data_IF_030234360153
#
_entry.id   IF_030234360153
#
_cell.length_a   1.000
_cell.length_b   1.000
_cell.length_c   1.000
_cell.angle_alpha   90.00
_cell.angle_beta   90.00
_cell.angle_gamma   90.00
#
_symmetry.space_group_name_H-M   'P 1'
#
loop_
_entity.id
_entity.type
_entity.pdbx_description
1 polymer ?
#
# COMPACT_ATOMS: atom_id res chain seq x y z
N UNK A 1 53.22 0.25 25.78
CA UNK A 1 52.24 0.51 24.23
C UNK A 1 51.59 -1.18 24.31
N UNK A 2 50.48 -0.90 25.48
CA UNK A 2 50.09 -2.41 25.64
C UNK A 2 48.64 -2.32 24.20
N UNK A 3 48.85 -3.44 23.52
CA UNK A 3 48.05 -3.36 22.41
C UNK A 3 46.75 -3.59 22.44
N UNK A 4 45.94 -2.75 22.45
CA UNK A 4 43.81 -2.66 22.34
C UNK A 4 43.61 -3.44 21.33
N UNK A 5 44.39 -4.47 21.00
CA UNK A 5 43.51 -5.60 19.97
C UNK A 5 42.77 -6.68 20.34
N UNK A 6 42.11 -6.46 21.70
CA UNK A 6 41.37 -7.73 21.99
C UNK A 6 40.16 -7.67 21.67
N UNK A 7 39.56 -7.09 22.07
CA UNK A 7 37.55 -6.57 21.62
C UNK A 7 37.20 -6.75 20.59
N UNK A 8 37.84 -6.08 19.70
CA UNK A 8 36.98 -5.33 18.55
C UNK A 8 37.03 -7.14 17.28
N UNK A 9 37.90 -7.92 17.59
CA UNK A 9 38.20 -9.36 16.98
C UNK A 9 36.73 -10.47 17.55
N UNK A 10 36.72 -10.10 18.92
CA UNK A 10 35.98 -11.55 19.52
C UNK A 10 34.61 -10.93 18.67
N UNK A 11 34.12 -9.45 18.49
CA UNK A 11 33.06 -9.01 17.99
C UNK A 11 32.57 -9.74 17.13
N UNK A 12 33.71 -9.53 15.97
CA UNK A 12 33.58 -9.63 14.42
C UNK A 12 33.52 -10.99 14.50
N UNK A 13 34.38 -12.39 15.32
CA UNK A 13 34.15 -13.69 14.73
C UNK A 13 32.67 -14.18 15.49
N UNK A 14 32.55 -13.37 16.49
CA UNK A 14 31.01 -13.74 16.97
C UNK A 14 29.70 -14.02 16.16
N UNK A 15 30.00 -12.60 15.38
CA UNK A 15 28.84 -11.76 14.04
C UNK A 15 29.22 -12.74 13.02
N UNK A 16 30.25 -13.73 12.44
CA UNK A 16 30.58 -14.46 11.32
C UNK A 16 30.09 -16.19 11.85
N UNK A 17 30.00 -16.27 12.95
CA UNK A 17 29.97 -17.34 13.62
C UNK A 17 28.29 -17.71 14.16
N UNK A 18 27.57 -16.28 14.44
CA UNK A 18 26.22 -16.58 14.52
C UNK A 18 25.52 -16.57 13.16
N UNK A 19 26.21 -15.93 11.94
CA UNK A 19 25.50 -15.89 10.71
C UNK A 19 25.82 -17.32 10.21
N UNK A 20 27.10 -17.81 10.22
CA UNK A 20 26.85 -19.07 10.20
C UNK A 20 25.94 -20.28 10.56
N UNK A 21 25.76 -20.32 11.70
CA UNK A 21 24.67 -20.74 12.65
C UNK A 21 23.26 -20.62 11.96
N UNK A 22 22.65 -19.04 12.11
CA UNK A 22 21.35 -18.63 11.16
C UNK A 22 21.24 -18.23 12.22
N UNK A 23 22.11 -17.99 13.47
CA UNK A 23 21.13 -16.93 14.35
C UNK A 23 20.71 -16.06 14.30
N UNK A 24 21.37 -15.22 13.52
CA UNK A 24 21.12 -14.09 13.34
C UNK A 24 19.81 -13.33 12.42
N UNK A 25 19.11 -14.61 11.53
CA UNK A 25 17.86 -14.81 10.82
C UNK A 25 16.88 -15.30 11.86
N UNK A 26 16.69 -16.14 12.44
CA UNK A 26 16.03 -16.50 14.03
C UNK A 26 15.65 -14.89 14.45
N UNK A 27 17.15 -14.62 15.00
CA UNK A 27 17.19 -13.13 15.57
C UNK A 27 15.83 -12.21 14.75
N UNK A 28 15.98 -11.75 13.67
CA UNK A 28 15.50 -11.48 12.49
C UNK A 28 13.63 -11.67 12.85
N UNK A 29 13.72 -12.91 12.48
CA UNK A 29 12.57 -12.92 12.33
C UNK A 29 11.50 -13.02 13.77
N UNK A 30 12.48 -13.06 14.66
CA UNK A 30 11.40 -12.76 16.14
C UNK A 30 11.13 -11.44 16.36
N UNK A 31 12.37 -10.39 15.92
CA UNK A 31 12.18 -8.89 15.65
C UNK A 31 11.12 -8.52 14.67
N UNK A 32 10.77 -9.16 13.39
CA UNK A 32 9.90 -9.17 12.76
C UNK A 32 8.33 -9.64 13.17
N UNK A 33 8.21 -10.45 13.68
CA UNK A 33 7.34 -10.92 14.46
C UNK A 33 6.64 -9.94 15.84
N UNK A 34 7.76 -9.38 16.32
CA UNK A 34 7.37 -8.21 17.72
C UNK A 34 7.04 -6.80 17.00
N UNK A 35 8.05 -6.86 15.98
CA UNK A 35 6.94 -5.19 15.13
C UNK A 35 6.02 -5.40 14.54
N UNK A 36 5.23 -6.17 14.17
CA UNK A 36 4.27 -6.61 13.72
C UNK A 36 3.22 -6.44 14.62
N UNK A 37 3.31 -6.96 15.81
CA UNK A 37 2.24 -6.63 16.80
C UNK A 37 2.01 -7.91 17.49
N UNK A 38 2.78 -9.47 17.35
CA UNK A 38 3.13 -10.83 17.52
C UNK A 38 2.51 -11.15 16.88
N UNK A 39 2.22 -12.67 17.01
CA UNK A 39 2.47 -13.71 16.32
C UNK A 39 0.85 -13.74 15.48
N UNK A 40 -0.45 -13.36 16.12
CA UNK A 40 -1.68 -13.75 15.56
C UNK A 40 -1.50 -12.41 14.31
N UNK A 41 -1.20 -10.91 14.68
CA UNK A 41 -0.87 -10.27 13.66
C UNK A 41 0.10 -10.99 12.57
N UNK A 42 1.17 -11.19 12.80
CA UNK A 42 1.98 -11.51 11.65
C UNK A 42 1.43 -12.58 11.00
N UNK A 43 0.44 -13.58 11.61
CA UNK A 43 0.00 -14.53 10.56
C UNK A 43 -1.41 -14.31 9.58
N UNK A 44 -1.75 -13.49 10.23
CA UNK A 44 -3.09 -12.46 9.76
C UNK A 44 -1.94 -11.74 8.18
N UNK A 45 -1.16 -10.93 8.48
CA UNK A 45 -0.42 -10.09 7.52
C UNK A 45 0.06 -11.58 6.26
N UNK A 46 0.48 -12.18 6.87
CA UNK A 46 1.09 -13.61 5.74
C UNK A 46 -0.32 -13.95 5.34
N UNK A 47 -1.34 -13.98 6.04
CA UNK A 47 -2.80 -14.74 5.49
C UNK A 47 -2.76 -13.35 4.30
N UNK A 48 -2.64 -12.29 4.17
CA UNK A 48 -3.59 -11.42 3.77
C UNK A 48 -2.79 -10.90 2.84
N UNK A 49 -1.46 -11.03 2.79
CA UNK A 49 -0.21 -9.98 2.04
C UNK A 49 0.71 -11.33 1.74
N UNK A 50 0.53 -12.58 1.97
CA UNK A 50 1.38 -13.10 1.54
C UNK A 50 2.99 -12.86 2.14
N UNK A 51 3.17 -11.85 2.40
CA UNK A 51 4.79 -11.67 2.86
C UNK A 51 4.71 -11.10 4.09
N UNK A 52 5.89 -11.60 4.85
CA UNK A 52 5.92 -10.89 6.73
C UNK A 52 7.27 -9.32 6.57
N UNK A 53 6.86 -8.45 6.05
CA UNK A 53 7.08 -6.96 6.11
C UNK A 53 6.85 -6.67 7.48
N UNK A 54 8.01 -5.87 7.25
CA UNK A 54 8.48 -4.75 8.89
C UNK A 54 8.65 -3.03 8.09
N UNK A 55 7.87 -2.24 8.52
CA UNK A 55 8.20 -0.86 7.89
C UNK A 55 7.82 0.36 8.67
N UNK A 56 7.75 1.54 8.67
CA UNK A 56 7.79 2.45 9.46
C UNK A 56 6.19 2.81 8.75
N UNK A 57 5.45 3.56 9.57
CA UNK A 57 3.93 3.83 9.36
C UNK A 57 3.98 5.25 8.34
N UNK A 58 3.78 5.63 7.32
CA UNK A 58 3.86 7.37 6.38
C UNK A 58 2.95 7.53 7.26
N UNK A 59 1.63 7.11 7.19
CA UNK A 59 0.72 7.63 7.20
C UNK A 59 -0.88 6.60 6.58
N UNK A 60 -2.03 6.85 6.68
CA UNK A 60 -3.12 6.47 6.51
C UNK A 60 -3.73 7.45 5.27
N UNK A 61 -4.76 6.98 4.89
CA UNK A 61 -5.87 7.65 3.61
C UNK A 61 -7.27 7.82 4.47
N UNK A 62 -8.08 8.12 3.84
CA UNK A 62 -9.35 8.76 4.48
C UNK A 62 -10.25 7.06 3.85
N UNK A 63 -9.72 6.11 3.65
CA UNK A 63 -10.36 4.95 3.12
C UNK A 63 -9.76 3.87 4.54
N UNK A 64 -8.90 4.44 5.21
CA UNK A 64 -8.22 3.67 6.37
C UNK A 64 -7.33 2.52 5.59
N UNK A 65 -6.64 2.60 4.56
CA UNK A 65 -5.04 2.26 3.74
C UNK A 65 -4.04 2.70 4.49
N UNK A 66 -3.16 1.49 5.23
CA UNK A 66 -2.30 2.19 5.79
C UNK A 66 -0.78 2.21 4.96
N UNK A 67 -0.14 3.29 5.01
CA UNK A 67 1.24 3.05 3.93
C UNK A 67 2.53 3.03 4.78
N UNK A 68 3.40 2.12 4.76
CA UNK A 68 4.10 1.58 4.65
C UNK A 68 5.56 1.78 4.08
N UNK A 69 6.83 1.99 4.20
CA UNK A 69 8.29 2.03 3.83
C UNK A 69 9.25 1.87 5.06
N UNK A 70 10.12 0.86 3.79
CA UNK A 70 11.24 0.11 4.72
C UNK A 70 13.12 0.35 4.03
N UNK A 71 13.32 1.37 3.65
CA UNK A 71 14.96 1.44 2.93
C UNK A 71 15.83 0.64 2.86
N UNK A 72 15.70 -0.68 3.88
CA UNK A 72 16.26 -1.78 3.92
C UNK A 72 15.91 -2.98 2.68
N UNK A 73 14.95 -2.89 2.26
CA UNK A 73 14.15 -3.40 1.26
C UNK A 73 14.56 -3.06 -0.19
N UNK A 74 14.97 -3.77 -1.17
CA UNK A 74 15.43 -3.48 -2.70
C UNK A 74 14.24 -2.22 -2.85
N UNK A 75 14.33 -1.56 -3.89
CA UNK A 75 13.95 -0.89 -4.61
C UNK A 75 12.51 -1.19 -5.79
N UNK A 76 11.21 -0.66 -5.62
CA UNK A 76 10.04 -1.84 -5.70
C UNK A 76 9.48 -2.32 -4.53
N UNK A 77 10.14 -3.02 -3.80
CA UNK A 77 9.83 -3.49 -2.81
C UNK A 77 9.47 -2.39 -1.37
N UNK A 78 10.04 -1.46 -1.19
CA UNK A 78 10.67 -0.65 -0.20
C UNK A 78 9.37 -0.04 0.27
N UNK A 79 8.40 0.34 0.02
CA UNK A 79 6.97 1.24 -0.53
C UNK A 79 5.45 0.11 -0.53
N UNK A 80 5.08 -0.33 0.73
CA UNK A 80 3.82 -0.64 0.03
C UNK A 80 2.64 -0.66 0.69
N UNK A 81 1.04 -0.98 0.90
CA UNK A 81 -0.05 -0.37 1.20
C UNK A 81 -0.48 -1.79 2.12
N UNK A 82 -0.86 -0.99 3.49
CA UNK A 82 -2.01 -2.41 3.92
C UNK A 82 -3.35 -2.04 4.01
N UNK A 83 -4.17 -2.74 3.34
CA UNK A 83 -5.39 -2.00 3.06
C UNK A 83 -6.60 -2.40 4.23
N UNK A 84 -7.18 -1.38 4.19
CA UNK A 84 -8.41 -1.55 5.28
C UNK A 84 -8.96 -2.71 5.55
N UNK A 85 -9.16 -3.12 6.98
CA UNK A 85 -9.27 -4.79 7.20
C UNK A 85 -11.31 -4.16 6.75
N UNK A 86 -11.55 -3.35 6.63
CA UNK A 86 -13.66 -3.24 6.05
C UNK A 86 -13.75 -4.00 4.62
N UNK A 87 -12.49 -3.87 3.91
CA UNK A 87 -12.85 -4.48 2.72
C UNK A 87 -12.39 -6.12 2.51
N UNK A 88 -11.87 -6.65 3.78
CA UNK A 88 -11.78 -7.85 4.07
C UNK A 88 -10.89 -8.78 2.83
N UNK A 89 -11.39 -9.87 2.20
CA UNK A 89 -10.82 -10.39 1.29
C UNK A 89 -10.04 -9.39 -0.28
N UNK A 90 -11.27 -8.73 -0.10
CA UNK A 90 -11.40 -8.53 -1.31
C UNK A 90 -10.67 -6.94 -2.00
N UNK A 91 -9.89 -6.76 -1.52
CA UNK A 91 -8.69 -5.75 -1.35
C UNK A 91 -8.24 -5.37 -3.21
N UNK A 92 -8.25 -4.15 -3.55
CA UNK A 92 -8.31 -4.20 -4.67
C UNK A 92 -7.03 -2.66 -5.31
N UNK A 93 -6.31 -3.42 -6.30
CA UNK A 93 -5.06 -1.89 -6.80
C UNK A 93 -6.39 -0.20 -6.61
N UNK A 94 -6.93 -0.92 -7.22
CA UNK A 94 -8.07 0.54 -7.75
C UNK A 94 -8.60 1.53 -6.17
N UNK A 95 -8.32 1.13 -5.32
CA UNK A 95 -8.81 1.72 -3.90
C UNK A 95 -7.96 2.53 -3.02
N UNK A 96 -6.25 2.84 -3.67
CA UNK A 96 -5.43 3.48 -3.56
C UNK A 96 -5.96 4.65 -4.25
N UNK A 97 -5.89 5.72 -3.24
CA UNK A 97 -6.54 7.47 -3.49
C UNK A 97 -5.50 8.12 -4.26
N UNK A 98 -5.48 9.26 -5.31
CA UNK A 98 -4.70 9.48 -6.34
C UNK A 98 -3.54 10.23 -5.47
N UNK A 99 -4.04 10.75 -4.32
CA UNK A 99 -2.66 11.44 -3.58
C UNK A 99 -1.68 10.50 -3.16
N UNK A 100 -1.83 9.25 -2.95
CA UNK A 100 -0.90 8.32 -2.21
C UNK A 100 -0.68 7.49 -3.29
N UNK A 101 -1.45 7.32 -4.71
CA UNK A 101 -0.49 6.61 -6.10
C UNK A 101 0.36 7.04 -6.23
N UNK A 102 0.54 8.14 -6.18
CA UNK A 102 1.88 9.01 -7.33
C UNK A 102 3.14 8.01 -6.22
N UNK A 103 2.95 8.70 -4.76
CA UNK A 103 4.26 8.24 -3.43
C UNK A 103 4.32 6.31 -4.19
N UNK A 104 3.42 5.82 -4.00
CA UNK A 104 3.12 4.46 -3.89
C UNK A 104 4.28 3.84 -5.12
N UNK A 105 3.51 4.70 -6.16
CA UNK A 105 4.66 4.22 -7.73
C UNK A 105 5.94 4.76 -8.15
N UNK A 106 6.37 5.52 -6.77
CA UNK A 106 7.77 6.41 -7.08
C UNK A 106 7.71 7.54 -7.98
N UNK A 107 6.55 7.92 -8.28
CA UNK A 107 6.45 9.39 -8.83
C UNK A 107 6.71 10.37 -8.27
N UNK A 108 6.66 10.83 -7.07
CA UNK A 108 7.19 11.57 -5.88
C UNK A 108 7.58 10.82 -4.94
N UNK A 109 9.29 11.77 -4.38
CA UNK A 109 9.46 10.97 -3.22
C UNK A 109 8.75 11.05 -1.71
N UNK A 110 8.32 12.59 -1.77
CA UNK A 110 7.41 13.25 -1.18
C UNK A 110 6.02 12.28 -0.46
N UNK A 111 5.73 11.79 0.08
CA UNK A 111 3.71 11.94 0.66
C UNK A 111 3.31 12.84 0.96
N UNK A 112 2.07 12.60 0.90
CA UNK A 112 0.81 13.48 0.59
C UNK A 112 0.95 13.63 2.27
N UNK A 113 0.97 12.84 2.99
CA UNK A 113 1.67 13.65 4.85
C UNK A 113 2.34 14.51 4.51
N UNK A 114 3.64 14.94 4.42
CA UNK A 114 4.36 15.85 4.23
C UNK A 114 3.85 16.79 3.21
N UNK A 115 4.17 16.56 1.89
CA UNK A 115 3.39 17.56 1.18
C UNK A 115 1.71 17.09 0.33
N UNK A 116 0.78 18.06 0.60
CA UNK A 116 -0.60 17.63 0.42
C UNK A 116 -0.63 18.25 -0.70
N UNK A 117 -1.42 17.39 -1.69
CA UNK A 117 -1.93 17.66 -2.99
C UNK A 117 -2.68 19.12 -2.97
N UNK A 118 -2.81 19.83 -3.70
CA UNK A 118 -3.53 21.26 -4.35
C UNK A 118 -4.77 20.69 -4.43
N UNK A 119 -6.18 21.14 -3.70
CA UNK A 119 -7.54 20.55 -3.92
C UNK A 119 -7.98 21.51 -4.89
N UNK A 120 -9.25 21.10 -5.65
CA UNK A 120 -9.91 21.55 -6.68
C UNK A 120 -11.35 21.80 -6.27
N UNK A 121 -11.92 22.91 -6.26
CA UNK A 121 -13.31 22.70 -6.14
C UNK A 121 -13.92 21.72 -7.21
N UNK A 122 -13.61 21.70 -8.63
CA UNK A 122 -14.28 20.59 -9.43
C UNK A 122 -13.69 19.06 -9.50
N UNK A 123 -12.98 18.93 -8.31
CA UNK A 123 -12.10 17.36 -8.03
C UNK A 123 -13.31 16.50 -7.17
N UNK A 124 -13.75 15.41 -7.79
CA UNK A 124 -14.48 14.27 -7.34
C UNK A 124 -13.32 13.72 -6.15
N UNK A 125 -14.32 13.53 -5.01
CA UNK A 125 -13.45 11.98 -4.15
C UNK A 125 -13.18 10.93 -4.97
N UNK A 126 -12.73 10.15 -4.33
CA UNK A 126 -11.62 8.90 -5.32
C UNK A 126 -13.03 8.18 -4.98
N UNK A 127 -13.56 7.20 -5.98
CA UNK A 127 -13.62 5.87 -6.10
C UNK A 127 -12.75 4.84 -6.74
N UNK A 128 -13.60 3.51 -5.78
CA UNK A 128 -12.66 2.51 -6.72
C UNK A 128 -13.55 2.43 -7.90
N UNK A 129 -12.83 1.34 -8.75
CA UNK A 129 -13.21 0.74 -9.67
C UNK A 129 -14.51 -0.26 -9.46
N UNK A 130 -15.58 0.38 -10.32
CA UNK A 130 -16.66 -0.39 -10.02
C UNK A 130 -17.37 -1.36 -11.09
N UNK A 131 -16.28 -2.09 -11.72
CA UNK A 131 -16.51 -2.85 -12.93
C UNK A 131 -17.11 -3.48 -12.47
N UNK A 132 -17.92 -4.55 -13.58
CA UNK A 132 -18.25 -5.61 -12.67
C UNK A 132 -19.71 -5.69 -11.69
N UNK A 133 -19.91 -4.61 -11.08
CA UNK A 133 -20.67 -3.75 -10.37
C UNK A 133 -22.24 -3.80 -10.73
N UNK A 134 -23.78 -3.42 -10.53
CA UNK A 134 -24.49 -2.76 -10.86
C UNK A 134 -24.20 -0.96 -11.17
N UNK A 135 -23.08 -0.82 -10.72
CA UNK A 135 -22.43 0.52 -10.41
C UNK A 135 -21.57 0.93 -11.87
N UNK A 136 -21.43 -0.37 -12.37
CA UNK A 136 -20.35 -0.34 -13.69
C UNK A 136 -21.41 1.40 -14.46
N UNK A 137 -19.81 1.85 -14.82
CA UNK A 137 -19.94 2.95 -16.31
C UNK A 137 -20.13 2.23 -17.16
N UNK A 138 -21.50 2.52 -18.22
CA UNK A 138 -22.23 2.15 -18.90
C UNK A 138 -22.16 3.62 -19.86
N UNK A 139 -21.72 3.38 -21.30
CA UNK A 139 -21.65 4.36 -22.01
C UNK A 139 -23.27 4.68 -22.77
N UNK A 140 -23.62 6.04 -23.20
CA UNK A 140 -25.02 6.34 -23.78
C UNK A 140 -24.56 7.52 -24.69
N UNK A 141 -25.58 7.61 -25.71
CA UNK A 141 -25.45 8.54 -26.42
C UNK A 141 -25.61 9.90 -25.70
N UNK A 142 -24.62 11.08 -25.50
CA UNK A 142 -24.57 12.56 -25.26
C UNK A 142 -25.80 13.02 -25.89
N UNK A 143 -25.79 12.89 -27.14
CA UNK A 143 -26.38 14.15 -28.00
C UNK A 143 -28.17 13.47 -28.38
N UNK A 144 -28.90 14.57 -28.27
CA UNK A 144 -30.36 14.19 -28.46
C UNK A 144 -30.30 13.83 -29.71
N UNK A 145 -31.81 13.26 -30.33
CA UNK A 145 -31.67 13.02 -32.14
C UNK A 145 -31.82 13.99 -32.52
N UNK A 146 -30.85 13.77 -33.64
CA UNK A 146 -31.14 15.38 -34.54
C UNK A 146 -32.25 16.09 -35.20
N UNK A 147 -32.41 14.77 -35.89
CA UNK A 147 -34.08 14.50 -36.78
C UNK A 147 -35.73 14.19 -35.86
N UNK A 148 -36.48 15.31 -35.78
CA UNK A 148 -37.37 15.21 -35.09
C UNK A 148 -38.60 14.13 -35.73
N UNK A 149 -39.49 13.36 -35.01
CA UNK A 149 -39.95 12.77 -35.71
C UNK A 149 -41.71 13.24 -35.87
N UNK A 150 -42.44 13.09 -36.92
CA UNK A 150 -43.59 13.79 -36.79
C UNK A 150 -44.74 12.76 -36.03
N UNK A 151 -45.10 13.63 -35.07
CA UNK A 151 -46.32 12.42 -34.58
C UNK A 151 -47.49 13.20 -34.79
N UNK A 152 -48.37 11.86 -35.35
CA UNK A 152 -49.57 11.99 -35.97
C UNK A 152 -50.71 12.17 -34.85
N UNK A 153 -51.72 12.88 -35.47
CA UNK A 153 -52.84 12.85 -34.63
C UNK A 153 -53.93 11.62 -34.33
N UNK A 154 -54.42 12.01 -33.15
CA UNK A 154 -55.18 10.60 -32.39
C UNK A 154 -56.34 11.24 -33.31
N UNK A 155 -56.90 10.17 -33.77
CA UNK A 155 -58.51 9.82 -34.40
C UNK A 155 -59.20 9.85 -33.13
N UNK A 156 -60.51 10.77 -33.12
CA UNK A 156 -61.61 10.90 -32.42
C UNK A 156 -62.84 9.75 -32.03
#
# INVERSE_FOLDING_TARGET
IVVLISCGGRRRLNKIMASYVGLDKLGKALRIVKENGGIRSSLYRLYRLDDLKTGTVIGTDAHGNIYRQNNNYLYGRNRWVEYAPAVGMDYEGSMVPAEWYGWLHYKVDEPPTTKAPTDYSWQSGHEFNVSGTPKAFIPYSTTKPKIEAWVPPKAN
#
